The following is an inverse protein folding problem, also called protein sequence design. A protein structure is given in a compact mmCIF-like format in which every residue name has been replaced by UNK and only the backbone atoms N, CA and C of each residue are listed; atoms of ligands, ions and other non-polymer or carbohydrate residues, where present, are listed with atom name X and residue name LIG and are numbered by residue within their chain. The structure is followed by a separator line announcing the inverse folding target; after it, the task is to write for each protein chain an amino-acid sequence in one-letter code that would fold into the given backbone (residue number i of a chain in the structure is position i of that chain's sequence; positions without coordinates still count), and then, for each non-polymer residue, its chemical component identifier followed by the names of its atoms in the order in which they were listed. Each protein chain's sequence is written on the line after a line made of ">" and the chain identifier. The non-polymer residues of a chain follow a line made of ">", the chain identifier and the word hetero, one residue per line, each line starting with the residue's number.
data_IF_285067281537
#
_entry.id   IF_285067281537
#
_cell.length_a   1.000
_cell.length_b   1.000
_cell.length_c   1.000
_cell.angle_alpha   90.00
_cell.angle_beta   90.00
_cell.angle_gamma   90.00
#
_symmetry.space_group_name_H-M   'P 1'
#
loop_
_entity.id
_entity.type
_entity.pdbx_description
1 polymer ?
#
# COMPACT_ATOMS: atom_id res chain seq x y z
N UNK A 1 -5.44 -40.31 54.93
CA UNK A 1 -5.88 -40.50 54.04
C UNK A 1 -6.50 -39.22 53.30
N UNK A 2 -5.81 -38.80 52.10
CA UNK A 2 -5.65 -37.23 51.70
C UNK A 2 -6.86 -37.11 51.00
N UNK A 3 -8.01 -36.50 50.59
CA UNK A 3 -9.52 -36.38 50.25
C UNK A 3 -8.66 -35.56 49.11
N UNK A 4 -8.69 -35.46 47.80
CA UNK A 4 -8.44 -35.18 47.11
C UNK A 4 -9.61 -34.32 46.40
N UNK A 5 -9.86 -32.82 46.62
CA UNK A 5 -11.04 -31.96 46.02
C UNK A 5 -11.35 -32.36 44.56
N UNK A 6 -12.00 -32.56 43.76
CA UNK A 6 -12.70 -32.50 42.63
C UNK A 6 -12.66 -31.38 42.89
N UNK A 7 -12.05 -30.40 41.89
CA UNK A 7 -12.18 -28.80 41.67
C UNK A 7 -13.26 -29.03 40.06
N UNK A 8 -14.77 -28.78 40.23
CA UNK A 8 -15.42 -28.61 39.11
C UNK A 8 -15.55 -27.26 38.68
N UNK A 9 -15.04 -27.35 37.11
CA UNK A 9 -14.96 -26.41 36.16
C UNK A 9 -16.59 -25.72 36.27
N UNK A 10 -17.57 -25.08 36.72
CA UNK A 10 -18.66 -25.02 36.15
C UNK A 10 -19.07 -24.50 34.70
N UNK A 11 -19.67 -25.26 34.23
CA UNK A 11 -20.51 -24.88 32.71
C UNK A 11 -20.64 -23.60 32.64
N UNK A 12 -21.02 -22.79 33.54
CA UNK A 12 -21.39 -21.61 33.70
C UNK A 12 -20.23 -20.60 33.12
N UNK A 13 -19.13 -20.73 33.71
CA UNK A 13 -17.63 -20.29 33.98
C UNK A 13 -17.31 -20.38 32.24
N UNK A 14 -17.41 -21.75 31.51
CA UNK A 14 -17.30 -21.13 30.21
C UNK A 14 -18.24 -20.49 29.65
N UNK A 15 -19.34 -20.87 29.67
CA UNK A 15 -20.43 -20.08 28.71
C UNK A 15 -20.29 -18.52 29.09
N UNK A 16 -20.28 -17.78 30.15
CA UNK A 16 -19.87 -16.12 30.64
C UNK A 16 -18.63 -16.18 29.85
N UNK A 17 -17.49 -17.01 29.42
CA UNK A 17 -16.01 -16.30 29.25
C UNK A 17 -16.67 -16.52 27.19
N UNK A 18 -17.01 -17.08 26.77
CA UNK A 18 -17.55 -17.56 25.57
C UNK A 18 -18.23 -16.29 25.20
N UNK A 19 -19.52 -16.12 25.95
CA UNK A 19 -19.84 -14.78 25.64
C UNK A 19 -19.59 -13.53 25.65
N UNK A 20 -18.66 -13.20 26.83
CA UNK A 20 -17.67 -11.74 26.69
C UNK A 20 -16.81 -11.62 25.25
N UNK A 21 -16.10 -13.16 25.29
CA UNK A 21 -15.49 -13.15 24.39
C UNK A 21 -16.03 -13.08 22.69
N UNK A 22 -17.34 -13.44 22.57
CA UNK A 22 -18.30 -13.22 21.31
C UNK A 22 -18.15 -11.59 21.65
N UNK A 23 -18.81 -10.44 22.24
CA UNK A 23 -18.83 -9.45 22.39
C UNK A 23 -17.81 -8.76 22.13
N UNK A 24 -16.47 -9.06 22.64
CA UNK A 24 -15.52 -8.33 22.45
C UNK A 24 -14.94 -8.32 20.82
N UNK A 25 -14.88 -9.62 20.11
CA UNK A 25 -14.65 -9.94 19.00
C UNK A 25 -15.80 -9.62 18.11
N UNK A 26 -16.83 -9.15 18.21
CA UNK A 26 -18.45 -8.47 17.40
C UNK A 26 -17.59 -6.91 17.13
N UNK A 27 -16.77 -6.24 18.20
CA UNK A 27 -16.52 -4.82 17.88
C UNK A 27 -14.70 -4.75 17.63
N UNK A 28 -14.34 -5.67 17.57
CA UNK A 28 -12.62 -5.93 17.76
C UNK A 28 -12.36 -6.03 16.11
N UNK A 29 -13.54 -6.96 15.27
CA UNK A 29 -12.95 -7.14 13.70
C UNK A 29 -13.30 -5.38 13.27
N UNK A 30 -14.12 -4.96 13.41
CA UNK A 30 -14.43 -4.14 12.30
C UNK A 30 -13.62 -3.02 12.55
N UNK A 31 -13.41 -2.77 13.54
CA UNK A 31 -12.09 -1.86 14.07
C UNK A 31 -10.91 -2.21 13.31
N UNK A 32 -10.19 -2.91 13.62
CA UNK A 32 -8.89 -3.90 12.88
C UNK A 32 -9.07 -3.83 11.46
N UNK A 33 -10.18 -4.13 11.06
CA UNK A 33 -10.67 -3.84 9.79
C UNK A 33 -10.24 -2.75 9.25
N UNK A 34 -10.11 -1.73 9.72
CA UNK A 34 -9.96 -0.52 9.85
C UNK A 34 -8.69 0.32 9.44
N UNK A 35 -7.90 -0.04 10.79
CA UNK A 35 -6.67 -0.09 10.55
C UNK A 35 -5.95 -0.64 9.37
N UNK A 36 -6.29 -2.18 9.01
CA UNK A 36 -5.60 -3.14 7.93
C UNK A 36 -5.52 -1.88 7.14
N UNK A 37 -7.08 -1.19 6.76
CA UNK A 37 -7.11 -0.60 5.48
C UNK A 37 -6.40 0.56 5.68
N UNK A 38 -6.26 1.56 6.29
CA UNK A 38 -5.47 2.16 6.63
C UNK A 38 -3.80 2.28 6.09
N UNK A 39 -3.71 1.50 6.97
CA UNK A 39 -1.81 0.61 6.89
C UNK A 39 -1.46 0.60 5.35
N UNK A 40 -2.46 -0.50 4.59
CA UNK A 40 -2.37 -0.57 3.94
C UNK A 40 -2.36 0.90 2.60
N UNK A 41 -3.06 1.66 2.71
CA UNK A 41 -3.40 2.84 1.75
C UNK A 41 -1.77 3.63 1.89
N UNK A 42 -1.14 3.84 3.43
CA UNK A 42 -0.07 4.49 3.43
C UNK A 42 1.02 4.10 3.01
N UNK A 43 0.91 2.34 3.09
CA UNK A 43 2.40 1.44 2.40
C UNK A 43 2.26 1.84 0.77
N UNK A 44 0.97 1.70 0.02
CA UNK A 44 0.52 1.97 -0.96
C UNK A 44 1.14 3.53 -1.64
N UNK A 45 1.14 4.39 -0.96
CA UNK A 45 1.35 5.87 -0.88
C UNK A 45 2.76 6.14 -0.39
N UNK A 46 3.70 5.28 0.21
CA UNK A 46 5.19 5.30 0.34
C UNK A 46 5.64 4.88 -1.00
N UNK A 47 5.19 3.54 -1.37
CA UNK A 47 6.02 3.18 -2.16
C UNK A 47 6.05 3.94 -3.50
N UNK A 48 4.50 4.47 -3.84
CA UNK A 48 4.25 5.45 -4.94
C UNK A 48 5.65 6.18 -4.79
N UNK A 49 5.59 6.98 -3.84
CA UNK A 49 6.60 8.53 -3.59
C UNK A 49 8.15 7.72 -3.55
N UNK A 50 8.16 6.27 -3.44
CA UNK A 50 10.21 6.00 -3.60
C UNK A 50 10.38 5.65 -4.63
N UNK A 51 9.14 5.38 -5.34
CA UNK A 51 9.36 4.97 -7.16
C UNK A 51 9.83 6.39 -7.74
N UNK A 52 8.96 7.33 -7.28
CA UNK A 52 9.01 8.86 -7.49
C UNK A 52 10.36 9.45 -7.47
N UNK A 53 10.95 9.20 -5.97
CA UNK A 53 12.23 9.46 -5.75
C UNK A 53 13.34 8.62 -6.81
N UNK A 54 13.01 7.26 -6.52
CA UNK A 54 14.07 6.57 -7.68
C UNK A 54 14.19 6.87 -8.69
N UNK A 55 12.94 7.24 -9.47
CA UNK A 55 13.06 8.06 -10.99
C UNK A 55 13.63 9.14 -11.19
N UNK A 56 13.34 9.90 -9.64
CA UNK A 56 14.17 11.39 -9.96
C UNK A 56 15.56 11.07 -9.68
N UNK A 57 15.82 10.27 -9.11
CA UNK A 57 17.79 9.82 -8.90
C UNK A 57 18.01 9.04 -10.10
N UNK A 58 17.48 8.70 -10.59
CA UNK A 58 17.69 7.40 -11.78
C UNK A 58 17.74 8.73 -13.28
N UNK A 59 17.11 9.59 -12.96
CA UNK A 59 17.48 11.07 -14.36
C UNK A 59 18.21 12.04 -14.34
N UNK A 60 18.52 11.79 -12.20
CA UNK A 60 20.08 12.74 -11.81
C UNK A 60 20.65 11.85 -12.63
N UNK A 61 21.26 10.76 -12.48
CA UNK A 61 22.42 10.06 -12.77
C UNK A 61 22.28 9.90 -14.34
N UNK A 62 21.42 9.87 -14.77
CA UNK A 62 21.70 9.31 -16.87
C UNK A 62 21.61 11.01 -17.37
N UNK A 63 21.38 11.75 -17.18
CA UNK A 63 21.66 13.71 -17.55
C UNK A 63 22.53 14.26 -17.36
N UNK A 64 23.87 13.40 -16.37
CA UNK A 64 24.84 15.02 -16.13
C UNK A 64 24.50 15.96 -15.26
N UNK A 65 23.97 15.84 -14.35
CA UNK A 65 23.85 17.51 -12.70
C UNK A 65 22.47 18.14 -13.45
N UNK A 66 21.30 17.62 -14.65
CA UNK A 66 20.39 18.54 -15.69
C UNK A 66 19.38 17.49 -16.12
N UNK A 67 18.89 16.77 -15.22
CA UNK A 67 17.65 16.31 -15.14
C UNK A 67 16.29 16.98 -15.04
N UNK A 68 16.31 17.70 -16.64
CA UNK A 68 14.98 18.01 -17.36
C UNK A 68 14.00 17.33 -17.12
N UNK A 69 13.82 16.72 -16.22
CA UNK A 69 11.99 15.77 -16.19
C UNK A 69 11.18 17.10 -16.88
N UNK A 70 11.58 17.35 -18.00
CA UNK A 70 10.42 18.33 -18.42
C UNK A 70 9.68 17.61 -19.73
N UNK A 71 9.28 16.60 -19.83
CA UNK A 71 8.27 16.00 -20.50
C UNK A 71 8.46 14.38 -19.79
N UNK A 72 6.76 13.97 -20.23
CA UNK A 72 6.42 12.98 -18.99
C UNK A 72 7.70 11.58 -19.98
N UNK A 73 7.21 11.39 -21.35
CA UNK A 73 8.33 10.21 -21.81
C UNK A 73 9.51 10.24 -20.88
N UNK A 74 9.98 10.70 -20.38
CA UNK A 74 11.49 10.55 -19.52
C UNK A 74 11.19 10.03 -18.22
N UNK A 75 9.94 10.25 -17.65
CA UNK A 75 9.64 9.30 -16.36
C UNK A 75 9.32 8.20 -16.64
N UNK A 76 8.54 7.91 -17.99
CA UNK A 76 8.11 6.98 -18.63
C UNK A 76 9.25 5.57 -18.21
N UNK A 77 9.97 5.86 -18.86
CA UNK A 77 11.64 5.27 -19.43
C UNK A 77 11.86 4.79 -17.91
N UNK A 78 12.02 5.91 -16.80
CA UNK A 78 12.94 6.04 -15.38
C UNK A 78 11.84 4.87 -14.69
N UNK A 79 10.74 4.82 -15.06
CA UNK A 79 9.83 3.86 -14.13
C UNK A 79 10.12 2.78 -14.49
N UNK A 80 9.88 2.68 -16.47
CA UNK A 80 9.95 1.17 -16.59
C UNK A 80 11.08 0.43 -16.19
N UNK A 81 12.38 0.70 -16.14
CA UNK A 81 13.85 0.28 -15.57
C UNK A 81 13.46 0.23 -14.55
N UNK A 82 12.81 0.59 -13.46
CA UNK A 82 12.81 0.16 -12.21
C UNK A 82 12.22 -1.06 -12.30
N UNK A 83 12.77 -2.02 -11.41
CA UNK A 83 12.48 -3.49 -11.01
C UNK A 83 11.54 -3.08 -9.47
N UNK A 84 9.78 -2.72 -10.30
CA UNK A 84 9.16 -2.52 -9.17
C UNK A 84 8.47 -3.76 -8.69
N UNK A 85 9.20 -4.62 -7.51
CA UNK A 85 9.70 -5.47 -6.90
C UNK A 85 8.47 -5.36 -5.87
N UNK A 86 7.34 -5.36 -5.42
CA UNK A 86 6.05 -5.07 -4.42
C UNK A 86 6.65 -6.01 -3.23
N UNK A 87 7.68 -5.69 -2.64
CA UNK A 87 7.76 -6.51 -1.49
C UNK A 87 6.52 -5.87 -0.46
N UNK A 88 5.71 -7.30 0.01
CA UNK A 88 4.08 -6.81 1.22
C UNK A 88 3.08 -7.18 0.83
N UNK A 89 3.49 -8.09 -0.78
CA UNK A 89 2.31 -8.86 -1.24
C UNK A 89 1.15 -7.63 -2.11
N UNK A 90 1.98 -6.90 -2.97
CA UNK A 90 1.36 -5.76 -3.77
C UNK A 90 1.71 -6.08 -5.23
N UNK A 91 1.41 -6.76 -6.17
CA UNK A 91 1.64 -6.39 -7.58
C UNK A 91 1.42 -5.06 -7.68
N UNK A 92 2.80 -4.35 -8.58
CA UNK A 92 3.14 -3.29 -9.37
C UNK A 92 2.73 -3.36 -10.86
N UNK A 93 2.19 -2.80 -11.69
CA UNK A 93 1.87 -2.47 -12.98
C UNK A 93 2.08 -1.40 -13.30
N UNK A 94 2.43 -1.25 -14.56
CA UNK A 94 2.81 -0.17 -15.36
C UNK A 94 2.24 0.20 -16.55
N UNK A 95 1.40 1.28 -17.23
CA UNK A 95 1.21 1.69 -18.05
C UNK A 95 1.37 3.19 -18.63
N UNK A 96 1.80 2.88 -19.70
CA UNK A 96 2.22 4.44 -20.48
C UNK A 96 1.25 5.02 -20.99
N UNK A 97 0.46 6.62 -20.21
CA UNK A 97 -0.62 7.28 -20.59
C UNK A 97 -0.16 8.49 -20.49
N UNK A 98 0.95 9.18 -20.66
CA UNK A 98 1.64 10.64 -20.49
C UNK A 98 2.09 10.99 -19.17
N UNK A 99 2.94 10.16 -19.25
CA UNK A 99 3.16 9.93 -17.78
C UNK A 99 3.31 8.73 -17.08
N UNK A 100 4.08 7.97 -16.14
CA UNK A 100 4.08 6.86 -15.16
C UNK A 100 2.70 6.73 -14.80
N UNK A 101 1.91 5.48 -14.98
CA UNK A 101 0.95 4.56 -14.09
C UNK A 101 1.53 3.58 -13.52
N UNK A 102 1.01 4.09 -11.65
CA UNK A 102 1.54 3.15 -10.84
C UNK A 102 0.41 2.47 -10.46
N UNK A 103 -0.30 1.19 -11.02
CA UNK A 103 -0.99 0.02 -10.16
C UNK A 103 -0.85 -0.50 -9.20
N UNK A 104 -1.20 -0.34 -7.68
CA UNK A 104 -1.03 -1.22 -6.71
C UNK A 104 -2.24 -1.83 -6.54
N UNK A 105 -1.91 -2.95 -6.37
CA UNK A 105 -3.33 -4.12 -5.99
C UNK A 105 -2.43 -4.84 -4.70
N UNK A 106 -3.48 -4.83 -3.78
CA UNK A 106 -3.79 -5.85 -2.53
C UNK A 106 -5.06 -6.33 -2.35
N UNK A 107 -5.03 -7.69 -2.24
CA UNK A 107 -6.69 -8.93 -2.53
C UNK A 107 -7.43 -7.86 -3.03
N UNK A 108 -7.05 -7.59 -4.48
CA UNK A 108 -8.44 -6.75 -4.95
C UNK A 108 -8.83 -5.12 -4.75
N UNK A 109 -7.68 -4.83 -3.98
CA UNK A 109 -7.94 -3.11 -3.41
C UNK A 109 -7.10 -2.57 -4.18
N UNK A 110 -7.46 -1.73 -5.48
CA UNK A 110 -6.37 -0.86 -6.22
C UNK A 110 -6.60 0.36 -6.03
N UNK A 111 -5.01 0.92 -6.22
CA UNK A 111 -4.62 2.01 -6.10
C UNK A 111 -3.21 2.56 -7.05
N UNK A 112 -4.48 3.29 -7.63
CA UNK A 112 -3.28 3.96 -8.95
C UNK A 112 -2.78 5.29 -8.56
N UNK A 113 -1.46 4.78 -8.76
CA UNK A 113 -0.59 6.47 -8.80
C UNK A 113 -0.28 7.08 -10.26
N UNK A 114 -0.34 8.24 -10.76
CA UNK A 114 0.77 8.52 -11.85
C UNK A 114 1.66 9.73 -11.32
N UNK A 115 3.09 9.13 -12.21
CA UNK A 115 3.81 9.86 -11.66
C UNK A 115 4.13 10.81 -13.10
N UNK A 116 4.26 12.07 -12.66
CA UNK A 116 3.90 13.19 -13.87
C UNK A 116 5.39 14.74 -13.66
N UNK A 117 5.82 14.38 -14.72
CA UNK A 117 7.41 15.45 -14.97
C UNK A 117 6.51 17.08 -15.05
N UNK A 118 7.26 17.24 -13.49
CA UNK A 118 6.77 18.88 -13.27
C UNK A 118 7.74 19.72 -13.06
N UNK A 119 8.21 20.76 -14.30
CA UNK A 119 9.56 21.85 -14.20
C UNK A 119 10.56 21.12 -13.61
N UNK A 120 11.15 19.88 -14.40
CA UNK A 120 12.50 19.32 -13.61
C UNK A 120 12.29 18.72 -12.20
N UNK A 121 11.01 17.95 -12.07
CA UNK A 121 10.72 17.38 -10.87
C UNK A 121 9.72 16.03 -11.15
N UNK A 122 9.48 15.12 -10.65
CA UNK A 122 8.70 13.80 -10.31
C UNK A 122 7.70 14.08 -9.64
N UNK A 123 6.21 14.43 -9.63
CA UNK A 123 5.04 14.33 -8.83
C UNK A 123 4.71 13.57 -8.83
N UNK A 124 3.88 13.15 -7.92
CA UNK A 124 2.89 11.87 -7.47
C UNK A 124 1.70 12.32 -7.27
N UNK A 125 0.61 11.79 -8.50
CA UNK A 125 -0.85 12.04 -8.03
C UNK A 125 -1.36 10.78 -7.79
N UNK A 126 -2.21 10.77 -6.46
CA UNK A 126 -3.20 9.46 -6.12
C UNK A 126 -4.65 9.76 -7.27
N UNK A 127 -4.84 8.95 -8.31
CA UNK A 127 -5.79 8.73 -8.57
C UNK A 127 -7.15 8.18 -8.59
N UNK A 128 -7.03 7.25 -7.18
CA UNK A 128 -7.84 6.41 -6.57
C UNK A 128 -7.60 5.10 -7.21
N UNK A 129 -8.89 4.44 -7.79
CA UNK A 129 -8.88 3.21 -7.91
C UNK A 129 -9.26 2.33 -9.92
N UNK A 130 -9.71 3.29 -10.56
CA UNK A 130 -10.00 3.23 -11.60
C UNK A 130 -9.94 4.43 -12.49
N UNK A 131 -9.10 4.87 -12.29
CA UNK A 131 -8.69 6.56 -12.82
C UNK A 131 -7.83 6.24 -14.32
N UNK A 132 -8.04 7.14 -15.54
CA UNK A 132 -7.29 7.33 -16.07
C UNK A 132 -6.04 8.52 -15.86
N UNK A 133 -4.55 8.32 -16.27
CA UNK A 133 -3.53 8.49 -15.35
C UNK A 133 -3.52 9.84 -16.97
N UNK A 134 -3.71 11.43 -15.85
CA UNK A 134 -3.56 12.42 -16.29
C UNK A 134 -2.63 13.62 -15.58
N UNK A 135 -1.53 13.74 -16.42
CA UNK A 135 -0.74 14.73 -15.70
C UNK A 135 -1.54 15.92 -16.43
#
# INVERSE_FOLDING_TARGET
>A
MQKRMRKAFTLLELIVVVVVLGILALVAVPAFSGVINNSTSSVAENTAKAIARDANALAAFNSGANANLTDNGDIDDAVADTTLSGDDGWTVSTADTDGARIELDKNGKKQVYTICAVSDRAVVAFEGTDAAATC
#
